data_IF_397552537494
#
_entry.id   IF_397552537494
#
_cell.length_a   1.000
_cell.length_b   1.000
_cell.length_c   1.000
_cell.angle_alpha   90.00
_cell.angle_beta   90.00
_cell.angle_gamma   90.00
#
_symmetry.space_group_name_H-M   'P 1'
#
loop_
_entity.id
_entity.type
_entity.pdbx_description
1 polymer ?
#
# COMPACT_ATOMS: atom_id res chain seq x y z
N UNK A 1 -10.77 -15.60 -15.25
CA UNK A 1 -9.94 -14.54 -15.23
C UNK A 1 -9.50 -14.00 -14.14
N UNK A 2 -8.52 -13.03 -13.97
CA UNK A 2 -8.34 -12.56 -12.27
C UNK A 2 -9.04 -10.76 -12.58
N UNK A 3 -9.50 -10.70 -11.19
CA UNK A 3 -10.13 -9.45 -11.10
C UNK A 3 -8.71 -8.10 -10.88
N UNK A 4 -9.05 -7.39 -12.02
CA UNK A 4 -7.93 -6.05 -12.24
C UNK A 4 -8.61 -4.92 -11.17
N UNK A 5 -7.65 -4.83 -10.25
CA UNK A 5 -7.78 -3.31 -9.49
C UNK A 5 -6.74 -2.36 -10.06
N UNK A 6 -7.28 -1.59 -10.61
CA UNK A 6 -6.69 -0.32 -11.33
C UNK A 6 -6.45 1.14 -10.69
N UNK A 7 -5.10 1.54 -10.34
CA UNK A 7 -5.12 2.97 -9.97
C UNK A 7 -4.27 3.88 -11.00
N UNK A 8 -4.99 5.16 -10.83
CA UNK A 8 -4.46 6.19 -11.75
C UNK A 8 -4.77 7.52 -11.63
N UNK A 9 -4.08 8.58 -12.09
CA UNK A 9 -4.70 9.58 -11.81
C UNK A 9 -5.63 9.96 -12.74
N UNK A 10 -6.26 9.23 -13.73
CA UNK A 10 -6.90 9.48 -14.57
C UNK A 10 -8.34 8.60 -14.66
N UNK A 11 -9.57 9.08 -14.75
CA UNK A 11 -10.47 8.02 -15.06
C UNK A 11 -10.03 7.73 -16.39
N UNK A 12 -9.99 8.24 -17.81
CA UNK A 12 -9.75 7.88 -19.14
C UNK A 12 -8.36 7.13 -19.24
N UNK A 13 -7.78 6.42 -18.31
CA UNK A 13 -6.31 5.79 -18.06
C UNK A 13 -6.57 4.21 -18.59
N UNK A 14 -6.09 3.68 -19.66
CA UNK A 14 -6.86 2.31 -20.03
C UNK A 14 -6.11 1.42 -18.84
N UNK A 15 -5.37 1.67 -17.81
CA UNK A 15 -5.43 0.72 -16.67
C UNK A 15 -6.72 0.72 -15.85
N UNK A 16 -7.37 1.86 -15.55
CA UNK A 16 -8.52 2.08 -15.24
C UNK A 16 -9.95 1.90 -15.89
N UNK A 17 -10.07 1.79 -17.11
CA UNK A 17 -10.80 2.08 -18.08
C UNK A 17 -11.00 0.66 -18.44
N UNK A 18 -10.20 -0.21 -18.03
CA UNK A 18 -10.28 -2.05 -18.21
C UNK A 18 -9.94 -2.76 -16.87
N UNK A 19 -10.34 -2.11 -15.73
CA UNK A 19 -9.98 -2.38 -14.52
C UNK A 19 -11.81 -2.83 -14.04
N UNK A 20 -11.61 -3.82 -12.80
CA UNK A 20 -13.02 -4.56 -12.32
C UNK A 20 -13.48 -3.18 -11.05
N UNK A 21 -12.12 -2.68 -10.67
CA UNK A 21 -11.98 -1.56 -9.63
C UNK A 21 -11.09 -0.92 -9.43
N UNK A 22 -11.81 0.66 -9.59
CA UNK A 22 -11.09 1.99 -10.36
C UNK A 22 -10.52 2.84 -9.13
N UNK A 23 -9.68 3.10 -9.07
CA UNK A 23 -9.28 4.46 -7.83
C UNK A 23 -8.81 5.16 -8.78
N UNK A 24 -9.25 6.40 -8.67
CA UNK A 24 -8.59 7.67 -8.90
C UNK A 24 -8.40 8.54 -8.19
N UNK A 25 -7.00 8.71 -8.58
CA UNK A 25 -5.90 9.38 -7.25
C UNK A 25 -5.31 10.62 -7.41
N UNK A 26 -5.31 11.99 -6.71
CA UNK A 26 -4.08 13.17 -7.27
C UNK A 26 -3.03 12.56 -7.52
N UNK A 27 -2.16 12.98 -8.21
CA UNK A 27 -0.90 12.85 -8.01
C UNK A 27 0.01 14.35 -8.99
N UNK A 28 -1.20 15.69 -9.43
CA UNK A 28 -1.20 16.76 -9.19
C UNK A 28 0.18 17.53 -8.25
N UNK A 29 1.23 18.21 -8.53
CA UNK A 29 2.02 19.15 -7.48
C UNK A 29 2.35 20.38 -7.93
N UNK A 30 2.29 21.43 -7.42
CA UNK A 30 3.05 23.03 -7.90
C UNK A 30 4.08 22.81 -8.72
N UNK A 31 4.72 21.78 -8.73
CA UNK A 31 6.24 21.34 -8.76
C UNK A 31 6.16 20.68 -9.94
N UNK A 32 7.17 20.52 -10.94
CA UNK A 32 7.06 19.64 -12.37
C UNK A 32 6.72 18.29 -12.36
N UNK A 33 6.89 17.33 -10.60
CA UNK A 33 6.98 16.05 -10.10
C UNK A 33 5.59 16.22 -9.67
N UNK A 34 5.20 14.64 -10.17
CA UNK A 34 4.37 14.03 -9.64
C UNK A 34 4.14 13.56 -8.53
N UNK A 35 3.63 13.46 -7.30
CA UNK A 35 3.23 13.15 -6.49
C UNK A 35 3.03 11.84 -6.01
N UNK A 36 3.69 10.70 -5.00
CA UNK A 36 3.19 9.55 -4.77
C UNK A 36 2.24 9.45 -3.65
N UNK A 37 1.95 10.82 -2.59
CA UNK A 37 1.37 10.74 -1.49
C UNK A 37 0.22 10.03 -1.53
N UNK A 38 -0.88 10.51 -2.16
CA UNK A 38 -2.06 10.27 -2.41
C UNK A 38 -2.33 8.63 -2.81
N UNK A 39 -1.39 8.18 -3.86
CA UNK A 39 -1.37 6.74 -3.90
C UNK A 39 -0.82 6.02 -2.30
N UNK A 40 -0.02 6.64 -1.63
CA UNK A 40 0.43 5.79 -0.84
C UNK A 40 -0.70 5.81 0.33
N UNK A 41 -1.22 7.27 0.34
CA UNK A 41 -2.52 6.82 1.79
C UNK A 41 -3.84 6.06 1.07
N UNK A 42 -4.31 5.87 -0.05
CA UNK A 42 -5.04 4.70 -0.73
C UNK A 42 -4.73 3.77 -0.16
N UNK A 43 -3.00 3.18 -0.43
CA UNK A 43 -2.93 2.03 -0.07
C UNK A 43 -2.85 1.23 1.63
N UNK A 44 -2.61 2.45 2.39
CA UNK A 44 -2.32 2.51 3.50
C UNK A 44 -3.98 2.43 3.96
N UNK A 45 -4.87 2.91 3.56
CA UNK A 45 -6.28 3.16 3.76
C UNK A 45 -6.50 1.47 3.28
N UNK A 46 -6.34 1.02 1.95
CA UNK A 46 -6.67 -0.26 1.70
C UNK A 46 -6.60 -1.23 2.84
N UNK A 47 -5.06 -0.98 2.95
CA UNK A 47 -4.32 -2.26 4.16
C UNK A 47 -4.72 -1.86 5.34
N UNK A 48 -5.20 -0.88 5.76
CA UNK A 48 -6.18 -0.84 7.50
C UNK A 48 -6.81 -1.09 7.52
N UNK A 49 -8.28 -1.61 6.25
CA UNK A 49 -9.68 -2.22 6.38
C UNK A 49 -9.24 -3.33 6.07
N UNK A 50 -8.56 -4.09 5.83
CA UNK A 50 -7.23 -5.76 5.72
C UNK A 50 -6.92 -5.98 6.85
N UNK A 51 -6.51 -5.29 7.53
CA UNK A 51 -6.01 -5.41 9.10
C UNK A 51 -7.29 -5.71 10.11
N UNK A 52 -8.14 -4.21 9.75
CA UNK A 52 -9.08 -4.23 10.56
C UNK A 52 -10.12 -5.56 10.95
N UNK A 53 -10.27 -6.21 9.50
CA UNK A 53 -10.78 -7.45 9.37
C UNK A 53 -10.42 -8.74 9.68
N UNK A 54 -9.02 -8.68 9.49
CA UNK A 54 -7.75 -9.83 9.80
C UNK A 54 -8.05 -10.69 10.88
N UNK A 55 -8.22 -11.87 10.80
CA UNK A 55 -7.90 -13.02 11.54
C UNK A 55 -6.58 -12.67 12.51
N UNK A 56 -6.59 -13.22 14.04
CA UNK A 56 -5.36 -13.73 14.84
C UNK A 56 -4.08 -14.61 14.05
N UNK A 57 -4.49 -15.17 13.10
CA UNK A 57 -3.33 -15.73 12.17
C UNK A 57 -2.50 -14.80 11.60
N UNK A 58 -3.47 -13.58 10.69
CA UNK A 58 -2.96 -12.98 9.83
C UNK A 58 -2.18 -11.94 10.58
N UNK A 59 -2.33 -11.52 11.46
CA UNK A 59 -1.65 -10.78 12.86
C UNK A 59 -0.52 -11.54 13.10
N UNK A 60 -0.25 -12.23 13.47
CA UNK A 60 0.64 -14.06 13.90
C UNK A 60 1.56 -13.83 13.13
N UNK A 61 1.43 -13.85 11.99
CA UNK A 61 2.30 -13.90 10.36
C UNK A 61 2.70 -12.24 10.37
N UNK A 62 2.36 -11.82 10.37
CA UNK A 62 3.03 -9.80 10.62
C UNK A 62 4.13 -9.99 11.16
N UNK A 63 3.45 -10.52 12.73
CA UNK A 63 5.03 -10.43 13.61
C UNK A 63 6.16 -11.21 13.80
N UNK A 64 5.88 -12.48 13.28
CA UNK A 64 6.69 -13.40 12.58
C UNK A 64 7.72 -13.12 11.49
N UNK A 65 6.93 -12.53 10.84
CA UNK A 65 7.65 -11.69 9.63
C UNK A 65 8.85 -10.58 10.08
N UNK A 66 8.03 -9.89 10.76
CA UNK A 66 9.66 -8.57 11.60
C UNK A 66 10.29 -9.37 12.50
N UNK A 67 10.03 -10.55 13.20
CA UNK A 67 10.42 -10.87 14.39
C UNK A 67 11.87 -11.81 13.46
N UNK A 68 11.58 -12.13 12.39
CA UNK A 68 12.77 -13.20 11.29
C UNK A 68 13.64 -11.46 10.88
N UNK A 69 13.39 -10.21 10.67
CA UNK A 69 14.42 -9.44 10.11
C UNK A 69 14.83 -8.68 11.50
N UNK A 70 14.46 -8.40 12.68
CA UNK A 70 14.98 -8.20 13.89
C UNK A 70 16.30 -9.76 13.98
N UNK A 71 15.97 -11.03 13.83
CA UNK A 71 17.16 -11.95 14.07
C UNK A 71 18.33 -11.74 12.91
N UNK A 72 17.49 -11.22 11.50
CA UNK A 72 18.72 -11.00 10.72
C UNK A 72 19.74 -9.99 10.28
N UNK A 73 19.12 -9.14 11.79
CA UNK A 73 19.74 -7.87 11.71
C UNK A 73 19.46 -6.76 11.04
N UNK A 74 18.48 -6.60 10.69
CA UNK A 74 17.82 -6.13 9.18
C UNK A 74 17.28 -4.76 10.01
N UNK A 75 16.59 -4.71 10.62
CA UNK A 75 15.95 -3.49 11.57
C UNK A 75 17.15 -2.85 12.53
N UNK A 76 17.91 -1.92 12.63
CA UNK A 76 18.40 -0.82 13.53
C UNK A 76 17.59 -0.89 14.48
N UNK A 77 18.30 -1.33 16.03
CA UNK A 77 17.45 -0.92 17.16
C UNK A 77 17.54 0.26 17.31
N UNK A 78 15.91 0.52 17.89
CA UNK A 78 15.72 1.82 18.36
C UNK A 78 16.12 2.79 19.42
N UNK A 79 17.43 1.86 19.92
CA UNK A 79 18.13 2.13 20.84
C UNK A 79 19.89 2.43 20.38
N UNK A 80 20.21 3.12 19.30
CA UNK A 80 21.38 3.24 19.12
C UNK A 80 21.82 4.70 18.81
N UNK A 81 22.54 5.34 20.02
CA UNK A 81 22.83 6.48 20.15
C UNK A 81 22.93 7.40 18.64
#
# INVERSE_FOLDING_TARGET
>A
GVTIIGISDSPASPVVAGSAHGFVVQTDTPQFFPSIFSTGALLETLMAFVIADASEDVIANIDRFHARRHALGIYRDEKGD
#
